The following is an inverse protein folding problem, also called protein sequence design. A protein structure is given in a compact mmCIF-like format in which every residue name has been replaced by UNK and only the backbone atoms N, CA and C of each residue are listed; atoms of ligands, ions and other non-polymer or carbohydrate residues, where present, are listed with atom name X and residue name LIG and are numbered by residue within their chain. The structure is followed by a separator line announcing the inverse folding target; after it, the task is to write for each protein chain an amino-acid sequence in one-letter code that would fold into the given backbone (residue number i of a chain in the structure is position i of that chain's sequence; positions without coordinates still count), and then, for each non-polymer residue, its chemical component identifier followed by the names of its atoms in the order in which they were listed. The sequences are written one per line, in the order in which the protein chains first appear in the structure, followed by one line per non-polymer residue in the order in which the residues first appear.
data_IF_320228006245
#
_entry.id   IF_320228006245
#
_cell.length_a   1.000
_cell.length_b   1.000
_cell.length_c   1.000
_cell.angle_alpha   90.00
_cell.angle_beta   90.00
_cell.angle_gamma   90.00
#
_symmetry.space_group_name_H-M   'P 1'
#
loop_
_entity.id
_entity.type
_entity.pdbx_description
1 polymer ?
#
# COMPACT_ATOMS: atom_id res chain seq x y z
N UNK A 1 -15.20 3.70 -18.65
CA UNK A 1 -14.08 4.38 -18.04
C UNK A 1 -13.02 3.58 -17.53
N UNK A 2 -12.14 3.43 -17.81
CA UNK A 2 -11.50 2.28 -17.43
C UNK A 2 -9.52 3.24 -17.51
N UNK A 3 -8.81 2.54 -16.26
CA UNK A 3 -7.25 2.86 -16.09
C UNK A 3 -6.34 2.54 -17.54
N UNK A 4 -6.48 2.00 -18.36
CA UNK A 4 -5.82 1.43 -19.51
C UNK A 4 -6.05 2.03 -20.44
N UNK A 5 -7.22 3.46 -20.56
CA UNK A 5 -7.36 4.27 -21.62
C UNK A 5 -6.68 5.67 -21.26
N UNK A 6 -6.13 6.76 -21.93
CA UNK A 6 -5.65 8.14 -21.85
C UNK A 6 -6.53 9.14 -22.33
N UNK A 7 -7.90 8.61 -23.64
CA UNK A 7 -8.59 9.54 -24.40
C UNK A 7 -9.32 10.05 -23.16
N UNK A 8 -9.82 10.94 -23.38
CA UNK A 8 -10.60 12.14 -22.84
C UNK A 8 -11.65 12.48 -24.30
N UNK A 9 -13.16 12.45 -24.01
CA UNK A 9 -14.31 13.12 -24.52
C UNK A 9 -13.78 14.47 -24.78
N UNK A 10 -14.20 15.11 -26.00
CA UNK A 10 -14.01 16.30 -26.37
C UNK A 10 -15.38 17.17 -25.58
N UNK A 11 -16.14 16.52 -25.25
CA UNK A 11 -17.19 17.36 -24.31
C UNK A 11 -17.06 17.48 -22.99
N UNK A 12 -16.12 16.34 -22.44
CA UNK A 12 -15.61 16.33 -20.72
C UNK A 12 -14.77 16.67 -21.13
N UNK A 13 -13.36 17.67 -22.19
CA UNK A 13 -12.74 18.48 -22.16
C UNK A 13 -13.14 20.16 -22.42
N UNK A 14 -13.88 20.20 -23.41
CA UNK A 14 -14.69 21.67 -23.19
C UNK A 14 -15.15 21.90 -21.68
N UNK A 15 -16.06 20.98 -21.17
CA UNK A 15 -16.96 21.02 -19.65
C UNK A 15 -15.82 21.24 -18.74
N UNK A 16 -14.90 20.75 -18.92
CA UNK A 16 -13.77 21.16 -17.86
C UNK A 16 -12.72 22.41 -17.94
N UNK A 17 -12.50 22.89 -19.29
CA UNK A 17 -11.98 24.23 -19.47
C UNK A 17 -13.25 25.59 -18.79
N UNK A 18 -14.29 25.31 -19.42
CA UNK A 18 -15.38 26.35 -18.81
C UNK A 18 -15.06 26.60 -17.41
N UNK A 19 -15.29 25.46 -16.60
CA UNK A 19 -14.89 25.37 -15.60
C UNK A 19 -13.88 25.84 -14.77
N UNK A 20 -12.62 25.50 -15.24
CA UNK A 20 -11.14 25.84 -14.85
C UNK A 20 -11.41 27.73 -14.92
N UNK A 21 -11.76 27.97 -16.20
CA UNK A 21 -11.85 29.54 -16.85
C UNK A 21 -12.87 30.26 -15.40
N UNK A 22 -13.92 29.57 -15.30
CA UNK A 22 -14.70 30.22 -14.39
C UNK A 22 -14.24 30.58 -13.00
N UNK A 23 -13.49 28.98 -12.61
CA UNK A 23 -13.27 28.82 -11.21
C UNK A 23 -11.61 29.61 -10.78
N UNK A 24 -10.71 29.59 -11.86
CA UNK A 24 -9.06 29.93 -11.25
C UNK A 24 -8.85 31.52 -12.18
N UNK A 25 -9.54 31.06 -13.92
CA UNK A 25 -9.42 32.26 -14.75
C UNK A 25 -8.62 31.82 -15.93
N UNK A 26 -8.74 32.39 -17.34
CA UNK A 26 -8.36 31.44 -18.07
C UNK A 26 -6.64 31.30 -18.25
N UNK A 27 -5.87 31.90 -17.51
CA UNK A 27 -4.66 31.67 -17.59
C UNK A 27 -4.36 30.07 -17.12
N UNK A 28 -5.22 29.70 -16.55
CA UNK A 28 -5.32 28.49 -15.58
C UNK A 28 -5.51 27.29 -16.93
N UNK A 29 -6.21 27.77 -17.89
CA UNK A 29 -6.53 26.97 -19.00
C UNK A 29 -5.13 26.45 -19.94
N UNK A 30 -5.26 24.83 -19.91
CA UNK A 30 -4.34 24.22 -21.16
C UNK A 30 -4.30 24.95 -22.35
N UNK A 31 -3.00 25.69 -22.95
CA UNK A 31 -3.47 26.54 -23.99
C UNK A 31 -2.58 25.51 -25.70
N UNK A 32 -2.77 23.98 -24.92
CA UNK A 32 -2.48 23.00 -25.51
C UNK A 32 -3.30 21.91 -25.65
N UNK A 33 -3.56 20.97 -26.73
CA UNK A 33 -4.28 19.44 -26.31
C UNK A 33 -3.18 19.06 -26.10
N UNK A 34 -3.04 18.42 -24.69
CA UNK A 34 -2.59 17.52 -24.44
C UNK A 34 -2.24 16.11 -25.12
N UNK A 35 -1.57 15.34 -25.21
CA UNK A 35 -1.41 13.90 -25.88
C UNK A 35 -0.32 13.09 -24.90
N UNK A 36 -1.24 12.03 -24.21
CA UNK A 36 -0.51 10.98 -23.32
C UNK A 36 0.08 9.99 -24.22
N UNK A 37 1.48 9.78 -24.12
CA UNK A 37 1.91 8.41 -24.94
C UNK A 37 1.87 7.36 -24.10
N UNK A 38 1.33 6.68 -24.00
CA UNK A 38 1.21 5.25 -23.49
C UNK A 38 2.40 4.35 -23.78
N UNK A 39 3.07 4.11 -22.69
CA UNK A 39 4.57 3.18 -22.56
C UNK A 39 4.43 2.32 -22.88
N UNK A 40 3.43 1.29 -22.88
CA UNK A 40 3.06 0.30 -22.97
C UNK A 40 2.27 0.28 -24.65
N UNK A 41 3.08 -1.03 -25.28
CA UNK A 41 3.09 -0.86 -26.75
C UNK A 41 1.82 -2.27 -26.83
N UNK A 42 1.14 -2.02 -25.85
CA UNK A 42 -0.62 -2.84 -25.84
C UNK A 42 -1.38 -1.67 -26.48
N UNK A 43 -1.53 -1.69 -27.33
CA UNK A 43 -2.84 -0.43 -27.99
C UNK A 43 -4.13 -0.77 -27.40
N UNK A 44 -3.72 0.19 -26.52
CA UNK A 44 -5.23 0.86 -25.90
C UNK A 44 -6.58 0.42 -26.82
N UNK A 45 -7.56 -0.35 -25.65
CA UNK A 45 -8.80 -0.83 -26.59
C UNK A 45 -9.00 0.41 -26.84
N UNK A 46 -9.87 0.95 -28.50
CA UNK A 46 -9.96 2.20 -28.50
C UNK A 46 -11.42 2.40 -28.21
N UNK A 47 -12.48 1.35 -27.38
CA UNK A 47 -13.60 1.54 -26.97
C UNK A 47 -13.16 2.49 -25.66
N UNK A 48 -12.32 2.58 -25.02
CA UNK A 48 -12.70 2.56 -23.35
C UNK A 48 -11.94 4.15 -23.72
N UNK A 49 -12.90 5.36 -22.78
CA UNK A 49 -12.38 6.34 -22.07
C UNK A 49 -11.76 6.11 -20.41
N UNK A 50 -10.67 7.45 -20.70
CA UNK A 50 -10.11 7.75 -19.55
C UNK A 50 -10.91 7.81 -18.07
N UNK A 51 -10.36 7.06 -16.61
CA UNK A 51 -11.27 7.51 -15.80
C UNK A 51 -11.11 9.01 -14.93
N UNK A 52 -12.45 9.39 -15.22
CA UNK A 52 -12.79 10.91 -15.08
C UNK A 52 -14.56 11.26 -14.44
N UNK A 53 -14.69 12.51 -13.56
CA UNK A 53 -16.24 12.62 -13.25
C UNK A 53 -16.65 12.88 -14.52
N UNK A 54 -18.19 12.60 -14.29
CA UNK A 54 -19.18 12.47 -15.46
C UNK A 54 -19.56 13.41 -15.78
N UNK A 55 -19.89 14.27 -14.91
CA UNK A 55 -19.98 16.04 -14.68
C UNK A 55 -18.85 16.43 -13.99
N UNK A 56 -18.06 17.58 -15.23
CA UNK A 56 -16.27 18.10 -14.35
C UNK A 56 -17.34 19.15 -13.78
N UNK A 57 -17.86 19.88 -13.89
CA UNK A 57 -18.87 20.99 -12.95
C UNK A 57 -19.29 20.83 -11.25
N UNK A 58 -19.49 19.07 -11.05
CA UNK A 58 -19.84 18.97 -10.14
C UNK A 58 -18.78 18.49 -9.01
N UNK A 59 -18.87 19.74 -7.92
CA UNK A 59 -17.65 19.80 -7.19
C UNK A 59 -17.01 18.32 -6.03
N UNK A 60 -16.03 18.47 -5.43
CA UNK A 60 -15.95 17.49 -4.62
C UNK A 60 -16.68 17.93 -3.15
N UNK A 61 -16.93 19.68 -3.11
CA UNK A 61 -17.49 19.61 -1.69
C UNK A 61 -18.75 19.82 -2.07
N UNK A 62 -19.48 19.97 -3.03
CA UNK A 62 -21.03 19.46 -3.43
C UNK A 62 -21.37 17.74 -2.76
N UNK A 63 -20.40 17.15 -3.60
CA UNK A 63 -20.62 15.97 -3.75
C UNK A 63 -20.52 14.98 -1.97
N UNK A 64 -19.57 16.00 -1.38
CA UNK A 64 -19.14 15.54 0.25
C UNK A 64 -20.86 15.86 1.03
N UNK A 65 -21.44 16.42 0.32
CA UNK A 65 -22.74 16.23 1.29
C UNK A 65 -24.14 15.45 0.60
N UNK A 66 -23.83 14.51 -0.08
CA UNK A 66 -24.41 13.42 -0.41
C UNK A 66 -24.10 12.59 -0.21
N UNK A 67 -22.65 12.07 -0.10
CA UNK A 67 -21.53 10.76 0.23
C UNK A 67 -20.64 10.83 0.84
N UNK A 68 -20.09 10.13 1.67
CA UNK A 68 -18.80 10.40 2.85
C UNK A 68 -18.08 9.45 2.86
N UNK A 69 -16.99 9.05 3.28
CA UNK A 69 -16.16 7.78 3.45
C UNK A 69 -15.24 7.62 2.44
N UNK A 70 -14.90 6.71 1.96
CA UNK A 70 -13.57 6.04 1.29
C UNK A 70 -14.03 6.60 -0.40
N UNK A 71 -15.52 6.78 -0.53
CA UNK A 71 -16.20 7.43 -1.58
C UNK A 71 -15.92 8.42 -2.25
N UNK A 72 -16.25 9.34 -1.02
CA UNK A 72 -16.31 10.73 -1.25
C UNK A 72 -14.71 11.18 -1.56
N UNK A 73 -13.62 10.18 -0.70
CA UNK A 73 -11.98 10.31 -0.98
C UNK A 73 -11.37 10.29 -2.54
N UNK A 74 -12.16 8.82 -3.17
CA UNK A 74 -12.13 8.78 -4.13
C UNK A 74 -12.98 9.86 -5.47
N UNK A 75 -13.58 9.90 -4.93
CA UNK A 75 -14.04 10.86 -6.47
C UNK A 75 -13.30 12.43 -6.22
N UNK A 76 -13.19 12.99 -4.87
CA UNK A 76 -12.31 14.07 -4.79
C UNK A 76 -10.99 13.49 -5.71
N UNK A 77 -10.29 13.03 -5.55
CA UNK A 77 -8.87 12.16 -5.89
C UNK A 77 -9.27 12.10 -7.94
N UNK A 78 -10.39 11.84 -8.09
CA UNK A 78 -10.38 11.77 -9.82
C UNK A 78 -10.46 13.21 -10.22
N UNK A 79 -11.86 13.44 -9.74
CA UNK A 79 -11.72 14.80 -10.12
C UNK A 79 -10.70 15.87 -10.21
N UNK A 80 -9.99 16.04 -8.55
CA UNK A 80 -9.08 16.86 -8.56
C UNK A 80 -7.70 16.59 -9.95
N UNK A 81 -7.29 15.02 -10.03
CA UNK A 81 -6.42 14.65 -10.95
C UNK A 81 -7.30 15.08 -12.62
N UNK A 82 -8.41 14.76 -12.99
CA UNK A 82 -9.31 15.17 -14.25
C UNK A 82 -9.03 16.65 -14.25
N UNK A 83 -9.34 17.22 -13.41
CA UNK A 83 -9.09 18.92 -13.82
C UNK A 83 -7.83 19.18 -13.70
N UNK A 84 -6.72 18.89 -13.10
CA UNK A 84 -5.45 19.18 -13.22
C UNK A 84 -4.65 18.70 -14.45
N UNK A 85 -5.73 17.86 -15.18
CA UNK A 85 -4.77 17.29 -16.44
C UNK A 85 -5.22 17.86 -17.65
N UNK A 86 -6.15 19.41 -17.37
CA UNK A 86 -6.40 20.40 -18.67
C UNK A 86 -6.13 21.50 -18.01
N UNK A 87 -5.40 21.86 -16.68
CA UNK A 87 -4.56 23.22 -16.02
C UNK A 87 -3.49 23.47 -16.97
N UNK A 88 -2.98 24.60 -16.66
CA UNK A 88 -1.96 25.23 -17.29
C UNK A 88 -0.54 24.55 -16.69
N UNK A 89 0.36 24.12 -16.77
CA UNK A 89 1.75 23.97 -16.54
C UNK A 89 1.85 24.51 -15.15
N UNK A 90 2.25 24.16 -14.27
CA UNK A 90 3.01 25.07 -13.09
C UNK A 90 4.30 25.38 -13.36
N UNK A 91 4.54 26.87 -12.90
CA UNK A 91 5.47 27.28 -13.89
C UNK A 91 7.28 27.51 -12.54
N UNK A 92 8.26 27.26 -12.29
CA UNK A 92 9.34 27.55 -10.94
C UNK A 92 10.42 28.06 -11.44
N UNK A 93 11.07 28.97 -10.93
CA UNK A 93 12.10 29.72 -10.88
C UNK A 93 13.12 28.66 -9.99
N UNK A 94 14.13 27.76 -11.09
CA UNK A 94 15.35 27.14 -9.95
C UNK A 94 16.41 27.77 -10.30
N UNK A 95 16.98 27.47 -8.66
CA UNK A 95 18.08 28.51 -8.15
C UNK A 95 19.08 27.15 -7.97
N UNK A 96 20.07 27.06 -8.17
CA UNK A 96 21.64 26.34 -8.02
C UNK A 96 22.66 27.28 -7.96
N UNK A 97 23.15 27.03 -6.23
CA UNK A 97 23.90 27.78 -6.28
C UNK A 97 25.63 26.65 -5.25
N UNK A 98 26.56 27.52 -6.47
CA UNK A 98 27.30 26.84 -5.66
C UNK A 98 28.80 27.52 -4.84
N UNK A 99 29.04 27.28 -3.37
CA UNK A 99 30.09 27.95 -2.97
C UNK A 99 31.17 27.09 -2.47
N UNK A 100 32.31 28.05 -2.88
CA UNK A 100 33.40 27.51 -2.43
C UNK A 100 33.85 28.22 -1.12
N UNK A 101 34.97 27.30 -1.02
CA UNK A 101 35.45 27.74 0.64
C UNK A 101 37.06 27.17 0.48
N UNK A 102 37.86 27.57 -0.13
CA UNK A 102 38.81 26.98 -0.30
C UNK A 102 38.89 25.83 -1.07
N UNK A 103 39.45 24.78 -0.82
CA UNK A 103 39.28 23.22 -2.08
C UNK A 103 37.72 22.65 -1.90
N UNK A 104 36.91 23.37 -1.34
CA UNK A 104 35.84 23.32 -0.69
C UNK A 104 34.45 23.61 -1.74
N UNK A 105 33.76 22.76 -2.07
CA UNK A 105 32.40 23.26 -3.09
C UNK A 105 31.17 22.70 -2.53
N UNK A 106 30.18 23.89 -1.64
CA UNK A 106 28.77 22.92 -1.57
C UNK A 106 28.00 23.52 -2.22
N UNK A 107 26.95 22.96 -2.70
CA UNK A 107 26.06 22.96 -3.36
C UNK A 107 24.56 22.74 -2.33
N UNK A 108 23.97 23.82 -3.09
CA UNK A 108 22.40 24.49 -2.81
C UNK A 108 21.28 24.49 -3.64
N UNK A 109 20.38 23.98 -4.03
CA UNK A 109 19.22 24.17 -4.81
C UNK A 109 18.19 24.47 -4.56
N UNK A 110 17.34 25.22 -4.66
CA UNK A 110 15.41 25.53 -4.03
C UNK A 110 15.01 26.04 -5.64
N UNK A 111 13.73 26.26 -5.15
CA UNK A 111 12.75 26.62 -6.15
C UNK A 111 12.19 27.89 -5.61
N UNK A 112 11.34 28.65 -6.48
CA UNK A 112 10.20 29.44 -6.23
C UNK A 112 9.24 29.43 -6.94
N UNK A 113 7.88 29.25 -6.80
CA UNK A 113 6.44 28.87 -7.90
C UNK A 113 6.39 30.21 -7.70
N UNK A 114 6.50 30.59 -9.17
CA UNK A 114 5.98 31.83 -10.18
C UNK A 114 4.48 32.10 -10.50
N UNK A 115 3.73 30.50 -10.56
CA UNK A 115 3.18 30.18 -11.40
C UNK A 115 2.01 29.04 -10.83
N UNK A 116 1.06 28.87 -10.01
CA UNK A 116 0.85 27.51 -9.46
C UNK A 116 0.01 26.59 -10.59
N UNK A 117 -0.67 27.31 -11.46
CA UNK A 117 -1.10 25.97 -12.37
C UNK A 117 -2.06 25.19 -12.02
N UNK A 118 -1.48 23.86 -13.06
CA UNK A 118 -2.28 22.54 -12.12
C UNK A 118 -2.14 22.37 -10.40
N UNK A 119 -1.15 22.85 -9.54
CA UNK A 119 -0.39 21.98 -8.64
C UNK A 119 -1.46 23.24 -7.66
N UNK A 120 -2.13 24.47 -7.99
CA UNK A 120 -3.47 24.98 -7.02
C UNK A 120 -4.52 23.87 -7.18
N UNK A 121 -4.61 22.66 -7.74
CA UNK A 121 -5.66 21.65 -7.07
C UNK A 121 -5.19 20.70 -6.58
N UNK A 122 -3.51 19.57 -7.65
CA UNK A 122 -3.43 18.38 -7.42
C UNK A 122 -1.96 19.11 -7.40
N UNK A 123 -1.69 17.94 -6.34
CA UNK A 123 -0.07 17.26 -5.69
C UNK A 123 -0.26 16.15 -5.72
N UNK A 124 0.57 15.21 -6.84
CA UNK A 124 0.81 14.14 -6.74
C UNK A 124 1.83 13.58 -5.03
N UNK A 125 0.76 12.52 -4.80
CA UNK A 125 1.35 12.05 -3.51
C UNK A 125 2.92 11.05 -3.61
N UNK A 126 3.78 10.97 -3.38
CA UNK A 126 4.84 10.55 -3.51
C UNK A 126 5.08 10.18 -2.14
N UNK A 127 5.60 8.58 -2.14
CA UNK A 127 5.88 7.57 -1.01
C UNK A 127 7.02 7.46 -0.61
N UNK A 128 7.47 8.24 -1.22
CA UNK A 128 9.37 8.71 -0.48
C UNK A 128 8.93 10.59 -0.14
N UNK A 129 9.67 10.30 0.75
CA UNK A 129 9.68 12.27 1.89
C UNK A 129 10.82 12.90 1.44
N UNK A 130 10.12 13.56 -0.85
CA UNK A 130 10.82 14.54 -1.10
C UNK A 130 11.07 15.15 0.33
N UNK A 131 12.20 15.91 0.26
CA UNK A 131 12.61 17.16 1.32
C UNK A 131 11.91 18.25 0.06
N UNK A 132 10.89 18.89 0.90
CA UNK A 132 10.42 20.25 0.42
C UNK A 132 11.33 20.95 0.12
N UNK A 133 12.22 21.19 -1.22
CA UNK A 133 13.21 22.07 -1.65
C UNK A 133 12.57 23.60 -1.37
N UNK A 134 13.34 23.74 -0.02
CA UNK A 134 12.81 25.34 0.44
C UNK A 134 13.70 26.25 -0.82
N UNK A 135 13.12 27.47 -0.71
CA UNK A 135 13.43 28.83 -1.34
C UNK A 135 14.70 29.45 -0.45
N UNK A 136 15.58 29.41 -1.61
CA UNK A 136 16.93 30.15 -1.56
C UNK A 136 16.75 31.61 -1.02
N UNK A 137 17.29 32.45 -0.60
CA UNK A 137 17.27 33.41 -0.25
C UNK A 137 18.14 33.97 -1.27
N UNK A 138 18.07 35.77 -1.86
CA UNK A 138 18.34 35.99 -2.82
C UNK A 138 19.95 35.90 -3.32
N UNK A 139 20.75 35.44 -3.44
CA UNK A 139 22.02 35.59 -3.57
C UNK A 139 22.10 35.84 -5.06
N UNK A 140 23.66 36.73 -4.79
CA UNK A 140 24.37 37.44 -6.07
C UNK A 140 25.72 36.73 -6.36
N UNK A 141 26.24 36.38 -7.84
CA UNK A 141 27.32 35.76 -8.24
C UNK A 141 28.59 36.52 -7.63
N UNK A 142 29.42 35.91 -7.10
CA UNK A 142 30.12 36.70 -6.01
C UNK A 142 30.14 37.21 -4.67
N UNK A 143 29.10 36.97 -4.08
CA UNK A 143 28.78 37.54 -2.99
C UNK A 143 29.55 36.51 -1.75
N UNK A 144 29.79 37.18 -0.63
CA UNK A 144 30.64 36.95 0.32
C UNK A 144 30.04 36.22 1.33
N UNK A 145 29.87 34.85 1.63
CA UNK A 145 28.70 34.17 2.75
C UNK A 145 29.52 33.64 4.00
N UNK A 146 29.30 34.43 5.24
CA UNK A 146 29.81 34.06 6.74
C UNK A 146 29.59 32.72 7.30
N UNK A 147 30.55 31.90 6.67
CA UNK A 147 30.09 30.91 8.05
C UNK A 147 29.55 30.60 9.10
N UNK A 148 28.40 30.33 9.47
CA UNK A 148 28.30 29.80 10.83
C UNK A 148 28.11 28.59 11.64
N UNK A 149 27.84 27.74 10.76
CA UNK A 149 27.85 26.35 11.37
C UNK A 149 28.33 25.22 10.28
N UNK A 150 28.91 24.62 10.80
CA UNK A 150 29.65 23.27 9.60
C UNK A 150 29.41 21.80 10.21
N UNK A 151 28.24 21.46 10.14
CA UNK A 151 27.59 19.97 10.02
C UNK A 151 28.11 18.79 9.65
N UNK A 152 28.76 18.08 9.81
CA UNK A 152 29.14 16.68 9.47
C UNK A 152 28.58 15.91 10.17
N UNK A 153 28.03 14.85 8.92
CA UNK A 153 27.04 13.68 9.13
C UNK A 153 27.45 12.51 8.33
N UNK A 154 27.17 11.17 9.07
CA UNK A 154 28.06 10.33 8.21
C UNK A 154 27.22 9.74 7.49
N UNK A 155 26.35 9.26 6.42
CA UNK A 155 25.42 8.56 6.17
C UNK A 155 25.80 7.23 5.27
N UNK A 156 24.47 6.30 5.20
CA UNK A 156 24.64 5.30 4.41
C UNK A 156 23.43 4.82 3.54
N UNK A 157 24.18 4.37 2.71
CA UNK A 157 23.14 3.59 1.43
C UNK A 157 22.26 3.04 2.11
N UNK A 158 20.74 3.48 1.67
CA UNK A 158 19.98 2.50 2.06
C UNK A 158 19.39 1.86 0.91
N UNK A 159 19.14 0.42 1.18
CA UNK A 159 18.60 -0.92 0.31
C UNK A 159 17.32 -0.25 -0.69
N UNK A 160 16.55 -0.50 -1.67
CA UNK A 160 15.56 -0.09 -2.35
C UNK A 160 14.42 -0.15 -0.94
N UNK A 161 13.14 0.73 -1.23
CA UNK A 161 12.47 0.61 -0.24
C UNK A 161 11.30 -0.17 -0.72
N UNK A 162 10.76 -1.57 -0.06
CA UNK A 162 9.52 -2.53 0.25
C UNK A 162 8.78 -1.89 -0.78
N UNK A 163 7.90 -2.56 -1.72
CA UNK A 163 6.77 -2.32 -2.30
C UNK A 163 5.92 -1.65 -1.41
N UNK A 164 4.96 -0.79 -2.19
CA UNK A 164 3.69 -1.05 -1.33
C UNK A 164 3.03 -1.18 -2.79
N UNK A 165 1.32 -1.30 -2.19
CA UNK A 165 0.43 -2.15 -3.43
C UNK A 165 0.65 -1.19 -4.70
N UNK A 166 0.91 0.02 -4.86
CA UNK A 166 0.87 1.26 -5.76
C UNK A 166 2.04 0.85 -6.57
N UNK A 167 2.96 0.83 -5.78
CA UNK A 167 4.30 0.58 -6.54
C UNK A 167 4.55 -0.66 -7.02
N UNK A 168 3.96 -1.39 -6.70
CA UNK A 168 3.77 -3.01 -6.94
C UNK A 168 3.57 -3.20 -8.21
N UNK A 169 1.92 -2.58 -8.70
CA UNK A 169 1.27 -2.55 -9.55
C UNK A 169 2.05 -1.79 -10.90
N UNK A 170 2.60 -0.35 -10.09
CA UNK A 170 3.08 0.01 -11.47
C UNK A 170 4.79 -0.81 -12.09
N UNK A 171 5.10 -2.05 -11.16
CA UNK A 171 6.02 -2.80 -11.51
C UNK A 171 5.45 -3.41 -12.07
N UNK A 172 4.40 -4.09 -12.08
CA UNK A 172 3.78 -5.41 -12.57
C UNK A 172 2.99 -4.76 -14.24
N UNK A 173 3.02 -3.26 -14.47
CA UNK A 173 2.35 -2.42 -15.46
C UNK A 173 3.39 -2.17 -16.31
N UNK A 174 4.55 -1.92 -15.92
CA UNK A 174 5.81 -1.67 -16.45
C UNK A 174 7.20 -2.56 -16.92
N UNK A 175 6.60 -4.21 -16.43
CA UNK A 175 7.06 -5.46 -16.85
C UNK A 175 6.03 -5.75 -18.30
N UNK A 176 4.79 -5.52 -18.26
CA UNK A 176 3.85 -6.15 -18.75
C UNK A 176 2.88 -6.88 -18.67
N UNK A 177 2.52 -7.63 -17.36
CA UNK A 177 2.31 -8.07 -16.16
C UNK A 177 1.53 -7.79 -15.56
N UNK A 178 -0.13 -8.85 -16.22
CA UNK A 178 -1.40 -8.29 -15.98
C UNK A 178 -2.23 -7.91 -16.47
N UNK A 179 -3.08 -6.80 -16.60
CA UNK A 179 -4.25 -5.92 -17.04
C UNK A 179 -5.12 -5.34 -15.66
N UNK A 180 -5.66 -3.86 -16.08
CA UNK A 180 -5.90 -2.91 -14.97
C UNK A 180 -6.98 -4.40 -14.20
N UNK A 181 -7.78 -5.29 -14.84
CA UNK A 181 -8.68 -6.29 -14.45
C UNK A 181 -8.27 -7.25 -13.25
N UNK A 182 -7.39 -7.03 -13.30
CA UNK A 182 -6.00 -8.66 -12.61
C UNK A 182 -5.46 -8.10 -11.30
N UNK A 183 -4.79 -6.57 -11.55
CA UNK A 183 -3.60 -6.21 -10.81
C UNK A 183 -4.50 -6.06 -9.05
N UNK A 184 -5.10 -5.45 -8.84
CA UNK A 184 -6.29 -5.74 -7.26
C UNK A 184 -6.39 -7.28 -7.34
N UNK A 185 -6.88 -8.45 -7.91
CA UNK A 185 -7.51 -9.95 -7.76
C UNK A 185 -5.63 -10.63 -7.26
N UNK A 186 -4.86 -10.34 -7.76
CA UNK A 186 -3.19 -10.68 -7.63
C UNK A 186 -2.87 -10.60 -6.25
N UNK A 187 -2.95 -8.92 -6.02
CA UNK A 187 -2.23 -8.35 -4.81
C UNK A 187 -3.43 -8.77 -3.37
N UNK A 188 -4.70 -9.14 -3.89
CA UNK A 188 -5.30 -9.54 -2.98
C UNK A 188 -5.28 -11.32 -2.69
N UNK A 189 -4.87 -11.90 -3.60
CA UNK A 189 -4.83 -13.60 -3.66
C UNK A 189 -2.95 -13.46 -3.08
N UNK A 190 -2.16 -12.68 -3.05
CA UNK A 190 -0.83 -12.84 -2.71
C UNK A 190 -0.83 -12.65 -0.50
N UNK A 191 -2.31 -11.64 -0.60
CA UNK A 191 -1.85 -11.25 0.64
C UNK A 191 -2.79 -12.14 1.37
N UNK A 192 -4.07 -12.73 1.07
CA UNK A 192 -5.00 -13.86 1.48
C UNK A 192 -4.45 -14.99 1.27
N UNK A 193 -3.25 -15.73 0.17
CA UNK A 193 -3.11 -16.64 0.92
C UNK A 193 -1.64 -16.60 2.03
N UNK A 194 -1.47 -15.38 2.80
CA UNK A 194 -0.66 -15.32 3.63
C UNK A 194 0.80 -15.70 2.67
N UNK A 195 1.14 -15.64 1.52
CA UNK A 195 2.62 -15.08 1.24
C UNK A 195 3.34 -13.97 1.59
N UNK A 196 2.14 -13.10 1.25
CA UNK A 196 2.81 -11.29 1.88
C UNK A 196 1.88 -10.80 2.79
N UNK A 197 2.28 -9.86 3.97
CA UNK A 197 1.81 -9.14 4.61
C UNK A 197 2.00 -7.82 4.74
N UNK A 198 0.87 -7.42 5.24
CA UNK A 198 0.83 -5.46 5.30
C UNK A 198 2.05 -4.84 6.07
N UNK A 199 2.99 -4.04 6.19
CA UNK A 199 3.15 -3.69 7.38
C UNK A 199 3.48 -1.99 6.55
N UNK A 200 3.09 -1.58 7.69
CA UNK A 200 2.48 0.27 7.79
C UNK A 200 2.32 0.46 5.81
N UNK A 201 1.71 -0.25 5.43
CA UNK A 201 1.28 0.20 3.95
C UNK A 201 2.61 -0.52 2.94
N UNK A 202 3.51 -0.76 3.35
CA UNK A 202 4.61 -2.26 2.75
C UNK A 202 3.54 -3.52 2.51
N UNK A 203 4.42 -3.79 1.40
CA UNK A 203 4.38 -5.14 1.54
C UNK A 203 5.31 -5.81 1.89
N UNK A 204 5.29 -7.33 2.84
CA UNK A 204 6.48 -7.68 3.15
C UNK A 204 6.29 -9.28 3.11
N UNK A 205 7.47 -9.93 2.44
CA UNK A 205 7.14 -11.46 2.14
C UNK A 205 7.22 -12.18 3.44
N UNK A 206 6.35 -13.29 3.60
CA UNK A 206 6.64 -14.01 5.08
C UNK A 206 7.39 -15.12 4.85
N UNK A 207 7.60 -15.64 5.75
CA UNK A 207 8.32 -17.13 5.64
C UNK A 207 7.86 -18.00 4.97
N UNK A 208 6.45 -18.39 4.72
CA UNK A 208 4.90 -19.50 4.01
C UNK A 208 5.77 -18.54 2.80
N UNK A 209 5.55 -17.37 2.15
CA UNK A 209 5.64 -16.89 0.72
C UNK A 209 7.22 -17.05 0.37
N UNK A 210 8.30 -16.56 1.30
CA UNK A 210 9.28 -17.29 0.90
C UNK A 210 10.09 -18.77 0.51
N UNK A 211 8.98 -19.58 1.20
CA UNK A 211 8.85 -21.00 0.91
C UNK A 211 8.58 -21.66 -0.30
N UNK A 212 7.83 -21.00 -0.27
CA UNK A 212 6.60 -21.18 -1.39
C UNK A 212 7.27 -21.17 -2.79
N UNK A 213 8.02 -19.47 -2.67
CA UNK A 213 8.67 -18.92 -3.62
C UNK A 213 9.78 -19.78 -4.49
N UNK A 214 10.42 -19.91 -3.24
CA UNK A 214 11.65 -20.80 -3.41
C UNK A 214 11.69 -22.44 -4.16
N UNK A 215 10.52 -22.75 -3.48
CA UNK A 215 10.15 -24.27 -4.22
C UNK A 215 9.69 -23.93 -5.82
N UNK A 216 9.01 -22.23 -5.88
CA UNK A 216 8.42 -22.64 -7.30
C UNK A 216 9.56 -22.09 -8.33
N UNK A 217 10.95 -21.16 -7.57
CA UNK A 217 11.96 -21.05 -8.57
C UNK A 217 12.89 -22.41 -8.53
N UNK A 218 12.90 -23.68 -8.02
CA UNK A 218 13.85 -24.73 -8.07
C UNK A 218 12.83 -25.41 -9.03
N UNK A 219 11.50 -25.69 -9.06
CA UNK A 219 10.88 -26.71 -9.58
C UNK A 219 10.18 -26.24 -10.87
N UNK A 220 10.09 -24.82 -11.13
CA UNK A 220 9.56 -24.17 -11.76
C UNK A 220 9.75 -22.58 -12.94
N UNK A 221 11.39 -22.82 -12.91
CA UNK A 221 12.43 -21.59 -12.99
C UNK A 221 11.51 -20.57 -13.81
N UNK A 222 10.89 -21.19 -15.24
CA UNK A 222 10.89 -20.79 -16.62
C UNK A 222 9.23 -20.07 -16.23
N UNK A 223 8.99 -20.77 -15.01
CA UNK A 223 6.90 -20.26 -15.23
C UNK A 223 7.03 -18.88 -14.17
N UNK A 224 7.82 -19.18 -13.16
CA UNK A 224 8.08 -17.94 -12.83
C UNK A 224 9.27 -16.72 -13.15
N UNK A 225 9.22 -16.93 -14.13
CA UNK A 225 10.47 -16.07 -14.76
C UNK A 225 9.21 -14.21 -14.95
N UNK A 226 9.42 -13.41 -14.97
CA UNK A 226 8.93 -12.05 -15.40
C UNK A 226 8.67 -11.78 -16.89
N UNK A 227 9.72 -12.45 -17.60
CA UNK A 227 9.50 -12.37 -19.10
C UNK A 227 8.55 -13.64 -19.41
N UNK A 228 8.34 -14.85 -18.97
CA UNK A 228 7.28 -15.16 -19.64
C UNK A 228 5.81 -15.20 -18.89
N UNK A 229 5.76 -14.48 -18.03
CA UNK A 229 4.66 -13.84 -17.55
C UNK A 229 3.93 -12.57 -18.42
N UNK A 230 5.07 -11.81 -18.73
CA UNK A 230 4.43 -10.60 -20.10
C UNK A 230 4.66 -11.62 -21.19
N UNK A 231 5.21 -12.41 -21.45
CA UNK A 231 5.02 -13.43 -22.94
C UNK A 231 3.46 -13.71 -23.04
N UNK A 232 3.26 -14.21 -22.09
CA UNK A 232 1.89 -14.99 -21.74
C UNK A 232 0.61 -14.26 -22.13
N UNK A 233 0.85 -12.13 -21.48
CA UNK A 233 -0.59 -11.56 -21.91
C UNK A 233 0.15 -10.76 -23.30
N UNK A 234 1.12 -10.86 -23.76
CA UNK A 234 1.40 -10.96 -25.43
C UNK A 234 0.71 -11.90 -26.29
N UNK A 235 0.54 -13.46 -26.03
CA UNK A 235 0.48 -14.22 -26.70
C UNK A 235 -1.28 -14.09 -26.48
N UNK A 236 -2.21 -13.86 -25.30
CA UNK A 236 -3.78 -13.41 -25.00
C UNK A 236 -4.24 -12.29 -25.98
N UNK A 237 -3.45 -11.55 -25.81
CA UNK A 237 -3.37 -9.77 -26.69
C UNK A 237 -3.73 -10.15 -28.74
N UNK A 238 -2.69 -11.71 -29.02
CA UNK A 238 -2.46 -11.55 -30.55
C UNK A 238 -3.79 -13.23 -30.61
N UNK A 239 -4.49 -13.11 -29.07
CA UNK A 239 -5.94 -14.56 -29.51
C UNK A 239 -6.39 -13.11 -29.49
N UNK A 240 -6.77 -12.40 -29.20
CA UNK A 240 -7.87 -11.37 -28.82
C UNK A 240 -7.89 -10.74 -29.75
N UNK A 241 -6.89 -10.33 -30.96
CA UNK A 241 -6.73 -9.96 -31.97
C UNK A 241 -6.94 -10.61 -33.41
N UNK A 242 -7.31 -11.93 -33.09
CA UNK A 242 -7.74 -12.82 -33.81
C UNK A 242 -5.61 -13.38 -34.59
N UNK A 243 -4.68 -12.55 -34.63
CA UNK A 243 -3.54 -12.95 -34.95
C UNK A 243 -3.18 -14.63 -34.38
N UNK A 244 -3.58 -15.27 -33.41
CA UNK A 244 -2.92 -16.15 -32.56
C UNK A 244 -4.21 -17.69 -32.54
N UNK A 245 -4.33 -18.73 -32.79
CA UNK A 245 -5.07 -19.77 -32.60
C UNK A 245 -4.94 -20.17 -31.20
N UNK A 246 -6.03 -19.90 -30.26
CA UNK A 246 -5.96 -20.11 -28.47
C UNK A 246 -5.44 -21.74 -28.52
N UNK A 247 -6.29 -22.51 -28.81
CA UNK A 247 -5.59 -24.21 -29.07
C UNK A 247 -4.48 -24.42 -28.95
N UNK A 248 -3.71 -23.70 -30.35
CA UNK A 248 -2.13 -24.38 -30.24
C UNK A 248 -1.30 -23.51 -29.07
N UNK A 249 -2.17 -22.60 -28.86
CA UNK A 249 -1.20 -21.38 -27.79
C UNK A 249 -1.22 -22.23 -26.22
N UNK A 250 -2.26 -22.93 -25.59
CA UNK A 250 -2.93 -23.48 -24.89
C UNK A 250 -1.79 -24.83 -24.51
N UNK A 251 -2.20 -25.59 -26.10
CA UNK A 251 -1.61 -26.99 -26.35
C UNK A 251 0.11 -26.62 -26.53
N UNK A 252 0.92 -25.80 -27.04
CA UNK A 252 2.59 -25.30 -26.72
C UNK A 252 3.04 -25.17 -25.23
N UNK A 253 2.08 -24.59 -24.54
CA UNK A 253 2.30 -24.01 -22.99
C UNK A 253 2.18 -25.59 -22.42
N UNK A 254 1.17 -25.89 -22.37
CA UNK A 254 0.68 -27.37 -21.76
C UNK A 254 1.75 -28.17 -21.98
N UNK A 255 2.48 -28.64 -22.89
CA UNK A 255 3.60 -29.64 -23.18
C UNK A 255 4.72 -29.56 -22.50
N UNK A 256 5.12 -28.40 -22.13
CA UNK A 256 6.07 -27.93 -21.51
C UNK A 256 6.29 -27.96 -20.11
N UNK A 257 4.94 -27.49 -19.68
CA UNK A 257 4.24 -27.60 -18.40
C UNK A 257 4.08 -29.13 -17.98
N UNK A 258 3.97 -29.68 -18.37
CA UNK A 258 3.08 -31.16 -18.40
C UNK A 258 4.93 -31.92 -17.57
N UNK A 259 5.72 -31.71 -18.74
CA UNK A 259 6.94 -32.09 -18.08
C UNK A 259 7.61 -31.41 -17.20
N UNK A 260 7.58 -30.52 -17.33
CA UNK A 260 7.98 -29.33 -15.97
C UNK A 260 7.34 -30.52 -14.54
N UNK A 261 6.17 -30.50 -14.72
CA UNK A 261 5.40 -30.96 -13.52
C UNK A 261 5.55 -32.70 -13.07
N UNK A 262 5.63 -33.47 -13.97
CA UNK A 262 6.50 -34.97 -14.02
C UNK A 262 7.95 -34.26 -13.36
N UNK A 263 8.57 -33.95 -13.60
CA UNK A 263 10.05 -33.84 -13.21
C UNK A 263 10.13 -33.35 -11.62
N UNK A 264 9.01 -32.01 -11.46
CA UNK A 264 8.90 -31.59 -9.98
C UNK A 264 8.22 -32.75 -9.36
N UNK A 265 7.39 -33.56 -9.63
CA UNK A 265 6.65 -34.48 -8.91
C UNK A 265 7.83 -35.77 -8.22
N UNK A 266 8.99 -36.46 -9.01
CA UNK A 266 9.76 -37.10 -8.83
C UNK A 266 10.80 -36.27 -7.86
N UNK A 267 11.18 -34.97 -8.39
CA UNK A 267 12.31 -34.48 -7.43
C UNK A 267 11.87 -34.16 -6.00
N UNK A 268 10.33 -33.84 -5.51
CA UNK A 268 9.22 -33.94 -4.28
C UNK A 268 9.47 -35.03 -3.90
N UNK A 269 9.34 -36.19 -4.71
CA UNK A 269 8.81 -37.50 -4.09
C UNK A 269 9.66 -37.82 -2.24
N UNK A 270 8.78 -38.07 -1.33
CA UNK A 270 8.95 -38.60 -0.31
C UNK A 270 10.04 -37.00 0.32
N UNK A 271 9.78 -35.87 -0.04
CA UNK A 271 10.16 -34.68 0.29
C UNK A 271 9.19 -33.91 1.28
N UNK A 272 9.21 -33.29 2.00
CA UNK A 272 8.10 -31.77 2.39
C UNK A 272 9.09 -30.64 3.06
N UNK A 273 8.58 -29.95 2.23
CA UNK A 273 9.24 -28.12 2.22
C UNK A 273 8.38 -28.14 3.68
N UNK A 274 9.54 -27.82 4.70
CA UNK A 274 9.24 -27.12 6.10
C UNK A 274 9.59 -25.31 5.42
N UNK A 275 8.32 -25.16 6.02
CA UNK A 275 8.14 -23.47 6.30
C UNK A 275 9.01 -22.97 7.82
N UNK A 276 9.64 -22.29 8.00
CA UNK A 276 11.01 -22.00 8.92
C UNK A 276 9.88 -21.80 10.30
N UNK A 277 10.01 -21.88 11.37
CA UNK A 277 9.58 -21.61 12.60
C UNK A 277 9.69 -20.13 12.88
N UNK A 278 8.54 -19.48 13.14
CA UNK A 278 8.54 -17.48 13.42
C UNK A 278 9.21 -18.14 15.09
N UNK A 279 10.15 -17.32 15.93
CA UNK A 279 10.02 -17.65 17.22
C UNK A 279 9.62 -16.23 17.52
N UNK A 280 9.17 -17.20 19.09
CA UNK A 280 8.15 -15.95 19.65
C UNK A 280 8.54 -15.96 21.36
N UNK A 281 8.59 -15.06 21.85
CA UNK A 281 8.94 -14.47 23.46
C UNK A 281 8.13 -15.38 24.43
N UNK A 282 7.18 -16.33 23.97
CA UNK A 282 6.08 -16.98 24.86
C UNK A 282 6.81 -18.13 25.26
N UNK A 283 6.69 -18.91 26.25
CA UNK A 283 7.60 -20.30 26.53
C UNK A 283 6.11 -20.84 26.86
N UNK A 284 6.76 -22.63 26.77
CA UNK A 284 5.95 -23.51 27.04
C UNK A 284 5.11 -23.55 28.45
N UNK A 285 4.34 -24.00 29.01
CA UNK A 285 3.62 -24.07 30.13
C UNK A 285 3.96 -25.38 30.59
N UNK A 286 4.02 -27.00 29.70
CA UNK A 286 4.63 -27.59 30.01
C UNK A 286 5.66 -27.88 30.25
N UNK A 287 6.45 -27.71 29.91
CA UNK A 287 8.56 -28.11 29.55
C UNK A 287 9.10 -26.87 30.00
N UNK A 288 8.45 -25.43 29.96
CA UNK A 288 9.39 -24.39 30.20
C UNK A 288 10.02 -23.81 29.11
N UNK A 289 10.23 -24.64 27.66
CA UNK A 289 10.93 -24.85 26.30
C UNK A 289 10.15 -23.67 25.33
N UNK A 290 11.25 -22.92 24.82
CA UNK A 290 10.55 -21.58 23.70
C UNK A 290 9.07 -22.01 23.24
N UNK A 291 8.42 -21.33 22.95
CA UNK A 291 7.27 -21.58 21.69
C UNK A 291 7.55 -20.89 20.28
N UNK A 292 7.19 -21.54 19.57
CA UNK A 292 7.64 -21.26 17.57
C UNK A 292 5.98 -21.05 17.79
N UNK A 293 5.86 -19.75 16.79
CA UNK A 293 5.04 -19.96 15.72
C UNK A 293 4.58 -20.65 14.15
N UNK A 294 3.66 -22.05 14.29
CA UNK A 294 3.34 -22.43 13.14
C UNK A 294 2.20 -22.58 12.68
N UNK A 295 2.28 -22.50 11.33
CA UNK A 295 1.14 -22.33 10.69
C UNK A 295 0.28 -23.04 10.32
N UNK A 296 -0.85 -23.80 11.00
CA UNK A 296 -2.11 -25.12 10.60
C UNK A 296 -3.23 -24.45 9.92
N UNK A 297 -3.90 -25.94 10.02
CA UNK A 297 -5.29 -25.65 8.78
C UNK A 297 -5.96 -24.65 9.28
N UNK A 298 -6.30 -24.05 10.61
CA UNK A 298 -6.95 -22.66 11.04
C UNK A 298 -6.35 -21.83 11.67
N UNK A 299 -4.49 -21.39 11.08
CA UNK A 299 -4.47 -20.70 11.14
C UNK A 299 -3.24 -20.52 11.70
N UNK A 300 -2.64 -19.30 12.09
CA UNK A 300 -1.48 -19.07 12.75
C UNK A 300 -1.08 -19.89 14.67
N UNK A 301 -0.73 -20.52 14.99
CA UNK A 301 -0.37 -20.83 16.61
C UNK A 301 1.03 -21.38 17.23
N UNK A 302 0.92 -21.35 18.84
CA UNK A 302 1.80 -21.53 19.10
C UNK A 302 2.23 -23.05 19.55
N UNK A 303 3.28 -23.06 18.81
CA UNK A 303 3.67 -25.16 19.16
C UNK A 303 5.18 -24.91 20.21
N UNK A 304 5.56 -26.21 21.30
CA UNK A 304 6.45 -25.98 21.90
C UNK A 304 7.41 -26.40 20.89
N UNK A 305 9.06 -26.27 21.09
CA UNK A 305 10.43 -26.35 20.13
C UNK A 305 10.53 -27.39 20.52
N UNK A 306 10.42 -28.06 21.59
CA UNK A 306 10.48 -30.05 22.04
C UNK A 306 9.61 -30.15 21.42
N UNK A 307 8.93 -30.41 20.20
CA UNK A 307 7.94 -31.28 19.48
C UNK A 307 9.02 -32.39 18.82
N UNK A 308 8.46 -33.35 18.83
CA UNK A 308 7.27 -34.43 19.35
C UNK A 308 7.42 -34.39 21.09
N UNK A 309 8.78 -34.57 21.37
CA UNK A 309 8.64 -34.82 23.19
C UNK A 309 7.90 -33.95 23.73
N UNK A 310 7.68 -32.94 23.56
CA UNK A 310 6.45 -31.82 24.45
C UNK A 310 5.49 -31.71 23.57
N UNK A 311 3.88 -31.97 23.09
CA UNK A 311 3.14 -31.57 22.81
C UNK A 311 2.32 -30.18 23.19
N UNK A 312 2.86 -28.92 23.68
CA UNK A 312 2.29 -28.13 24.70
C UNK A 312 1.91 -27.26 23.21
N UNK A 313 0.61 -26.64 22.98
CA UNK A 313 0.43 -25.51 22.11
C UNK A 313 -0.63 -24.60 22.51
N UNK A 314 -0.48 -23.12 22.46
CA UNK A 314 -1.52 -22.75 22.88
C UNK A 314 -1.73 -21.38 21.42
N UNK A 315 -2.73 -21.37 21.71
CA UNK A 315 -3.50 -20.19 20.62
C UNK A 315 -2.57 -19.16 20.46
N UNK A 316 -2.26 -18.56 19.10
CA UNK A 316 -1.85 -17.02 18.84
C UNK A 316 -2.96 -16.54 19.29
N UNK A 317 -2.66 -15.61 20.18
CA UNK A 317 -3.64 -14.32 20.39
C UNK A 317 -2.85 -12.92 20.35
N UNK A 318 -3.37 -11.87 19.66
CA UNK A 318 -2.81 -10.48 19.74
C UNK A 318 -3.33 -9.72 20.80
N UNK A 319 -2.86 -9.50 21.65
CA UNK A 319 -2.60 -8.43 23.09
C UNK A 319 -2.77 -7.38 22.25
N UNK A 320 -4.07 -6.49 22.81
CA UNK A 320 -4.04 -5.05 22.43
C UNK A 320 -3.12 -3.93 22.97
N UNK A 321 -2.40 -4.52 24.23
CA UNK A 321 -1.65 -3.58 25.13
C UNK A 321 -2.89 -2.79 26.58
N UNK A 322 -4.01 -3.15 26.22
CA UNK A 322 -5.33 -2.87 27.08
C UNK A 322 -5.77 -3.78 28.14
N UNK A 323 -6.10 -3.18 29.23
CA UNK A 323 -6.52 -3.80 30.63
C UNK A 323 -8.43 -4.29 30.92
N UNK A 324 -8.39 -5.28 31.15
CA UNK A 324 -10.34 -5.24 31.04
C UNK A 324 -10.78 -4.11 31.80
N UNK A 325 -12.07 -3.58 31.37
CA UNK A 325 -12.69 -2.45 32.40
C UNK A 325 -13.56 -2.81 33.25
N UNK A 326 -13.85 -4.24 33.26
CA UNK A 326 -14.76 -5.19 34.02
C UNK A 326 -14.18 -6.02 35.36
N UNK A 327 -13.08 -6.50 35.08
CA UNK A 327 -12.11 -7.44 35.87
C UNK A 327 -11.01 -6.56 36.52
N UNK A 328 -10.66 -5.73 35.67
CA UNK A 328 -9.53 -4.50 35.91
C UNK A 328 -7.59 -5.45 36.29
N UNK A 329 -8.00 -6.67 35.77
CA UNK A 329 -6.79 -7.91 36.20
C UNK A 329 -6.38 -7.98 34.35
N UNK A 330 -7.08 -8.65 33.76
CA UNK A 330 -7.19 -9.18 32.58
C UNK A 330 -6.54 -8.26 31.32
N UNK A 331 -6.04 -9.04 30.62
CA UNK A 331 -5.37 -8.21 29.08
C UNK A 331 -6.85 -8.53 28.19
N UNK A 332 -6.95 -7.14 27.76
CA UNK A 332 -7.89 -7.14 26.24
C UNK A 332 -6.80 -7.80 24.98
N UNK A 333 -7.81 -9.04 24.88
CA UNK A 333 -7.31 -9.85 23.37
C UNK A 333 -8.30 -9.72 22.29
N UNK A 334 -7.37 -9.29 21.08
CA UNK A 334 -7.95 -9.49 19.83
C UNK A 334 -8.42 -10.83 19.17
N UNK A 335 -9.61 -11.00 19.24
CA UNK A 335 -9.78 -12.48 18.84
C UNK A 335 -11.10 -12.30 17.42
N UNK A 336 -11.64 -13.24 16.99
CA UNK A 336 -12.15 -13.73 15.43
C UNK A 336 -13.44 -14.59 15.72
N UNK A 337 -14.50 -13.85 15.58
CA UNK A 337 -16.28 -14.65 16.05
C UNK A 337 -16.15 -15.70 14.66
N UNK A 338 -17.12 -16.38 14.85
CA UNK A 338 -17.41 -17.85 13.56
C UNK A 338 -17.65 -17.37 12.13
N UNK A 339 -17.98 -16.01 12.48
CA UNK A 339 -18.39 -15.36 11.10
C UNK A 339 -16.97 -14.17 10.84
N UNK A 340 -15.88 -14.48 11.36
CA UNK A 340 -14.98 -14.40 10.80
C UNK A 340 -14.57 -12.34 11.33
N UNK A 341 -15.28 -11.92 11.89
CA UNK A 341 -15.27 -10.41 12.59
C UNK A 341 -14.31 -10.54 13.80
N UNK A 342 -13.54 -9.19 13.78
CA UNK A 342 -12.68 -9.14 15.18
C UNK A 342 -13.65 -8.88 15.75
N UNK A 343 -13.42 -9.40 17.39
CA UNK A 343 -13.85 -8.98 18.47
C UNK A 343 -12.54 -8.73 19.28
N UNK A 344 -13.12 -8.07 20.60
CA UNK A 344 -12.11 -7.44 22.05
C UNK A 344 -12.58 -8.40 23.05
N UNK A 345 -12.01 -9.37 23.60
CA UNK A 345 -12.04 -9.82 25.15
C UNK A 345 -11.19 -9.96 25.55
N UNK A 346 -11.77 -10.49 27.29
CA UNK A 346 -11.47 -10.77 28.43
C UNK A 346 -10.21 -11.84 28.35
N UNK A 347 -8.76 -11.96 28.68
CA UNK A 347 -8.40 -13.01 28.52
C UNK A 347 -8.66 -13.91 29.51
N UNK A 348 -9.16 -13.70 30.76
CA UNK A 348 -9.44 -14.55 31.86
C UNK A 348 -11.46 -14.40 31.77
N UNK A 349 -11.89 -15.21 30.41
CA UNK A 349 -12.77 -15.59 29.61
C UNK A 349 -12.61 -17.27 30.39
N UNK A 350 -13.65 -18.05 30.83
CA UNK A 350 -14.87 -17.52 31.04
C UNK A 350 -15.18 -16.90 32.62
N UNK A 351 -14.13 -16.77 33.50
CA UNK A 351 -14.54 -15.82 34.35
C UNK A 351 -14.86 -14.38 34.47
N UNK A 352 -14.19 -13.58 33.59
CA UNK A 352 -14.95 -12.35 33.12
C UNK A 352 -15.18 -12.31 31.62
N UNK A 353 -16.54 -12.25 31.35
CA UNK A 353 -16.99 -12.40 30.12
C UNK A 353 -17.42 -11.31 29.09
N UNK A 354 -16.07 -9.89 29.64
CA UNK A 354 -15.90 -8.79 29.14
C UNK A 354 -15.56 -8.92 27.67
N UNK A 355 -16.43 -8.42 26.76
CA UNK A 355 -16.42 -8.30 25.36
C UNK A 355 -16.38 -6.99 24.79
N UNK A 356 -16.18 -6.47 23.77
CA UNK A 356 -16.61 -5.47 23.07
C UNK A 356 -16.01 -5.33 21.24
N UNK A 357 -16.74 -4.60 20.02
CA UNK A 357 -16.30 -4.97 19.18
C UNK A 357 -15.47 -3.46 19.08
N UNK A 358 -14.96 -2.80 19.74
CA UNK A 358 -14.65 -1.47 19.85
C UNK A 358 -13.20 -1.68 19.89
N UNK A 359 -11.86 -1.17 19.49
CA UNK A 359 -10.44 -1.34 19.62
C UNK A 359 -9.57 -0.87 21.33
N UNK A 360 -9.73 -1.35 21.90
CA UNK A 360 -8.80 -1.27 22.89
C UNK A 360 -7.47 -0.26 22.88
N UNK A 361 -7.33 0.63 23.27
CA UNK A 361 -6.22 1.45 22.68
C UNK A 361 -5.30 1.55 24.16
N UNK A 362 -3.91 2.13 23.84
CA UNK A 362 -3.06 1.78 25.04
C UNK A 362 -3.15 3.01 26.27
N UNK A 363 -4.14 3.93 25.61
CA UNK A 363 -4.12 4.99 26.24
C UNK A 363 -4.91 5.02 27.24
N UNK A 364 -4.91 5.23 28.76
CA UNK A 364 -5.62 5.39 29.81
C UNK A 364 -6.48 6.63 29.90
N UNK A 365 -7.80 6.21 30.33
CA UNK A 365 -8.45 7.07 30.96
C UNK A 365 -7.97 7.98 32.02
N UNK A 366 -7.80 9.55 31.84
CA UNK A 366 -7.85 10.87 32.70
C UNK A 366 -8.66 11.09 33.88
N UNK A 367 -9.66 10.39 33.60
CA UNK A 367 -10.71 10.39 34.88
C UNK A 367 -10.46 9.29 35.80
N UNK A 368 -10.29 7.96 35.24
CA UNK A 368 -10.14 7.07 36.32
C UNK A 368 -9.30 5.72 36.14
N UNK A 369 -8.12 5.58 35.00
CA UNK A 369 -6.64 5.11 34.59
C UNK A 369 -7.49 4.06 33.95
N UNK A 370 -8.38 3.63 33.81
CA UNK A 370 -9.08 2.21 32.79
C UNK A 370 -8.41 2.27 31.33
N UNK A 371 -8.34 1.28 30.71
CA UNK A 371 -8.71 1.43 29.16
C UNK A 371 -9.08 2.31 28.44
N UNK A 372 -8.95 2.92 27.47
CA UNK A 372 -10.19 3.26 26.92
C UNK A 372 -9.91 2.81 25.19
N UNK A 373 -11.29 3.11 24.80
CA UNK A 373 -11.85 2.46 23.30
C UNK A 373 -11.70 3.15 22.48
N UNK A 374 -11.72 2.30 21.24
CA UNK A 374 -11.87 3.88 20.09
C UNK A 374 -13.75 3.13 19.32
N UNK A 375 -14.06 4.53 19.15
CA UNK A 375 -15.58 4.24 18.58
C UNK A 375 -15.45 5.63 17.26
N UNK A 376 -15.42 4.95 16.01
CA UNK A 376 -14.95 5.94 15.01
C UNK A 376 -13.50 6.69 15.34
N UNK A 377 -14.17 8.26 15.40
CA UNK A 377 -13.06 9.22 15.91
C UNK A 377 -13.17 9.73 17.13
N UNK A 378 -14.03 9.17 18.26
CA UNK A 378 -14.32 9.22 19.55
C UNK A 378 -12.88 8.02 20.50
N UNK A 379 -12.35 8.40 21.39
CA UNK A 379 -11.77 7.33 22.69
C UNK A 379 -12.93 7.21 23.39
N UNK A 380 -13.62 6.80 24.20
CA UNK A 380 -14.09 6.52 25.19
C UNK A 380 -13.64 5.20 26.32
N UNK A 381 -14.16 5.46 27.50
CA UNK A 381 -13.95 5.11 28.77
C UNK A 381 -15.29 3.98 29.03
N UNK A 382 -14.60 2.44 28.73
CA UNK A 382 -15.85 1.58 29.03
C UNK A 382 -16.30 1.48 30.86
N UNK A 383 -15.29 1.96 31.68
CA UNK A 383 -15.24 1.48 32.80
C UNK A 383 -16.59 1.91 33.30
N UNK A 384 -18.04 0.67 34.12
CA UNK A 384 -19.23 1.38 34.75
C UNK A 384 -19.19 2.86 35.55
N UNK A 385 -19.84 3.87 35.03
CA UNK A 385 -19.76 5.33 35.87
C UNK A 385 -18.61 6.41 35.59
N UNK A 386 -17.93 5.68 34.24
CA UNK A 386 -17.00 6.80 34.08
C UNK A 386 -17.09 7.77 33.09
N UNK A 387 -17.90 7.47 32.11
CA UNK A 387 -18.53 8.70 31.37
C UNK A 387 -17.29 9.48 30.56
N UNK A 388 -16.20 8.75 30.47
CA UNK A 388 -15.19 10.15 29.88
C UNK A 388 -14.93 9.32 28.54
N UNK A 389 -15.11 10.64 27.46
CA UNK A 389 -15.00 10.72 26.01
C UNK A 389 -13.73 11.61 26.07
N UNK A 390 -12.57 11.61 24.59
CA UNK A 390 -12.10 12.48 24.14
C UNK A 390 -11.55 11.80 22.50
N UNK A 391 -11.69 12.86 21.87
CA UNK A 391 -11.43 12.79 20.28
C UNK A 391 -9.89 11.51 20.06
N UNK A 392 -9.81 11.53 19.00
CA UNK A 392 -8.93 10.44 18.85
C UNK A 392 -7.71 11.71 18.33
N UNK A 393 -7.07 11.57 19.27
CA UNK A 393 -5.07 12.27 18.98
C UNK A 393 -5.23 12.15 16.98
N UNK A 394 -5.17 13.14 17.01
CA UNK A 394 -4.18 13.12 15.47
C UNK A 394 -2.54 12.55 15.45
N UNK A 395 -2.29 11.35 15.10
CA UNK A 395 -1.04 11.17 14.29
C UNK A 395 -0.38 12.82 14.18
N UNK A 396 0.74 13.12 14.80
CA UNK A 396 1.89 14.17 14.13
C UNK A 396 2.86 12.85 12.77
#
# INVERSE_FOLDING_TARGET
MRTDSLRISDEAVAAAKEYIAGAYGESYICPYKRTWKTKSATAAQDAHEAIRPSVPGLTPDEVDKSISGDTAKLYRMIWSRFMASQMADCQQDTVSVTVSAADYRFKASGYTVTFDGFTALYEEATDEKEKKETALPPLEQGQVLKLRELKSEQKFTQPPARYTEATLIKALEENGIGRPSTYAPIITTIIDRGYVERDQKKLKPTLLGRAVDGLMLEQFPHIVDVDFSAQMEKNLDKIESGKADWHKTVDDFYQGFAASLEQAEKNMEGKKVKVPDEPSSEVCDLCGRPMVIKVGKYGKFLACSGFPECRGTKRLVKDTGGICPKCGKGRMLERKSAKGRIYYGCERYPDCDFMTWDMPVPTKCEKCGSTLFRKGSKLYCAKEGCGFEMPVPKKD
#
